data_IF_780527592188
#
_entry.id   IF_780527592188
#
_cell.length_a   1.000
_cell.length_b   1.000
_cell.length_c   1.000
_cell.angle_alpha   90.00
_cell.angle_beta   90.00
_cell.angle_gamma   90.00
#
_symmetry.space_group_name_H-M   'P 1'
#
loop_
_entity.id
_entity.type
_entity.pdbx_description
1 polymer ?
#
# COMPACT_ATOMS: atom_id res chain seq x y z
N UNK A 1 -12.92 -3.49 8.84
CA UNK A 1 -12.14 -4.83 8.42
C UNK A 1 -13.57 -5.49 8.14
N UNK A 2 -13.46 -6.27 7.25
CA UNK A 2 -13.80 -6.97 6.22
C UNK A 2 -13.81 -8.72 7.14
N UNK A 3 -14.89 -9.56 6.67
CA UNK A 3 -14.81 -10.88 7.81
C UNK A 3 -13.70 -11.82 7.32
N UNK A 4 -12.53 -11.26 6.42
CA UNK A 4 -11.64 -11.91 6.01
C UNK A 4 -10.65 -11.43 7.51
N UNK A 5 -10.64 -10.20 7.44
CA UNK A 5 -9.65 -9.39 8.37
C UNK A 5 -9.59 -9.51 9.85
N UNK A 6 -10.67 -9.99 10.26
CA UNK A 6 -11.48 -10.03 11.39
C UNK A 6 -11.11 -11.03 11.90
N UNK A 7 -11.13 -12.20 11.24
CA UNK A 7 -10.38 -13.45 11.24
C UNK A 7 -9.12 -14.18 11.56
N UNK A 8 -8.49 -12.87 11.01
CA UNK A 8 -6.81 -12.67 10.77
C UNK A 8 -6.26 -12.47 12.11
N UNK A 9 -7.35 -11.01 12.00
CA UNK A 9 -7.13 -10.23 13.90
C UNK A 9 -6.82 -11.20 15.04
N UNK A 10 -8.09 -11.85 14.75
CA UNK A 10 -8.21 -12.59 16.17
C UNK A 10 -6.92 -13.71 16.36
N UNK A 11 -6.36 -13.94 15.29
CA UNK A 11 -5.15 -14.73 15.18
C UNK A 11 -3.99 -14.30 15.23
N UNK A 12 -4.03 -12.64 14.81
CA UNK A 12 -2.90 -12.28 14.85
C UNK A 12 -2.35 -10.60 14.82
N UNK A 13 -2.95 -10.40 16.74
CA UNK A 13 -3.17 -9.58 16.93
C UNK A 13 -2.25 -8.53 16.99
N UNK A 14 -0.73 -8.60 17.30
CA UNK A 14 0.47 -7.90 16.38
C UNK A 14 0.41 -7.51 15.67
N UNK A 15 -0.07 -8.45 14.45
CA UNK A 15 -0.06 -7.88 13.13
C UNK A 15 -0.94 -7.31 12.84
N UNK A 16 -2.55 -7.12 13.19
CA UNK A 16 -3.01 -6.43 13.19
C UNK A 16 -3.24 -5.11 13.57
N UNK A 17 -2.25 -4.96 14.62
CA UNK A 17 -1.85 -3.46 15.13
C UNK A 17 -0.72 -2.73 13.92
N UNK A 18 0.63 -3.38 13.69
CA UNK A 18 1.17 -3.37 12.26
C UNK A 18 0.22 -2.94 10.94
N UNK A 19 -0.45 -3.84 11.01
CA UNK A 19 -1.61 -3.30 9.58
C UNK A 19 -2.35 -2.25 9.51
N UNK A 20 -3.21 -1.73 10.88
CA UNK A 20 -3.69 -0.43 11.16
C UNK A 20 -2.26 0.11 11.04
N UNK A 21 -1.98 0.63 11.44
CA UNK A 21 -0.85 1.30 12.11
C UNK A 21 0.01 1.96 10.59
N UNK A 22 0.52 0.91 9.84
CA UNK A 22 0.55 1.20 8.11
C UNK A 22 0.03 1.89 7.72
N UNK A 23 -1.49 1.50 7.80
CA UNK A 23 -2.23 2.14 6.65
C UNK A 23 -2.76 3.90 7.48
N UNK A 24 -2.63 4.07 8.64
CA UNK A 24 -2.41 5.72 8.87
C UNK A 24 -1.33 6.46 8.51
N UNK A 25 0.10 5.64 8.42
CA UNK A 25 1.39 5.95 7.49
C UNK A 25 1.20 6.26 6.69
N UNK A 26 0.70 5.76 5.86
CA UNK A 26 0.41 5.62 4.22
C UNK A 26 -0.78 6.78 4.19
N UNK A 27 -1.63 6.92 4.82
CA UNK A 27 -2.82 8.20 4.59
C UNK A 27 -2.04 9.45 5.04
N UNK A 28 -1.27 9.32 6.10
CA UNK A 28 -0.09 10.63 6.20
C UNK A 28 0.69 11.17 5.19
N UNK A 29 1.78 10.29 4.70
CA UNK A 29 2.32 10.39 3.53
C UNK A 29 1.78 10.79 2.13
N UNK A 30 0.45 10.10 1.76
CA UNK A 30 -0.13 10.66 0.75
C UNK A 30 -0.62 11.84 0.58
N UNK A 31 -0.98 11.88 2.14
CA UNK A 31 -1.46 13.60 2.10
C UNK A 31 -0.37 14.74 2.10
N UNK A 32 0.46 14.34 2.31
CA UNK A 32 2.20 14.67 2.32
C UNK A 32 2.47 15.63 1.20
N UNK A 33 2.22 14.04 0.05
CA UNK A 33 3.04 14.07 -1.43
C UNK A 33 1.87 14.86 -2.65
N UNK A 34 0.86 14.44 -2.41
CA UNK A 34 -0.35 14.95 -2.90
C UNK A 34 -1.34 16.21 -2.46
N UNK A 35 -1.29 16.34 -1.28
CA UNK A 35 -1.98 17.48 -0.81
C UNK A 35 -3.84 16.92 -0.74
N UNK A 36 -3.92 15.91 -1.17
CA UNK A 36 -5.10 14.91 -1.18
C UNK A 36 -4.86 13.59 -1.04
N UNK A 37 -6.39 13.06 -0.80
CA UNK A 37 -6.14 11.62 -0.88
C UNK A 37 -7.56 10.84 -1.45
N UNK A 38 -7.34 10.58 -2.79
CA UNK A 38 -8.11 10.49 -3.88
C UNK A 38 -8.76 9.31 -3.83
N UNK A 39 -9.24 8.71 -5.12
CA UNK A 39 -9.92 7.52 -5.28
C UNK A 39 -9.64 6.92 -6.63
N UNK A 40 -8.72 6.43 -7.03
CA UNK A 40 -8.37 5.29 -7.92
C UNK A 40 -7.68 6.55 -9.27
N UNK A 41 -7.16 7.13 -8.74
CA UNK A 41 -5.57 8.21 -8.99
C UNK A 41 -4.64 8.01 -8.32
N UNK A 42 -3.67 8.56 -9.07
CA UNK A 42 -2.10 8.58 -8.87
C UNK A 42 -1.53 8.64 -7.11
N UNK A 43 -2.74 9.67 -6.41
CA UNK A 43 -2.72 9.56 -4.67
C UNK A 43 -2.96 8.04 -3.53
N UNK A 44 -4.01 7.45 -4.99
CA UNK A 44 -4.38 6.20 -4.74
C UNK A 44 -3.51 5.01 -4.44
N UNK A 45 -2.95 5.56 -5.73
CA UNK A 45 -1.91 4.20 -6.04
C UNK A 45 -0.47 4.03 -5.24
N UNK A 46 -0.50 5.54 -5.18
CA UNK A 46 0.56 6.07 -4.14
C UNK A 46 0.31 5.06 -2.52
N UNK A 47 -0.44 5.36 -2.45
CA UNK A 47 -1.17 4.88 -0.56
C UNK A 47 -1.37 3.69 -0.43
N UNK A 48 -1.98 2.77 -1.36
CA UNK A 48 -1.73 1.41 -1.58
C UNK A 48 -0.36 0.85 -1.82
N UNK A 49 0.70 1.06 -2.59
CA UNK A 49 1.62 1.31 -2.38
C UNK A 49 2.84 1.38 -1.20
N UNK A 50 2.13 2.69 -0.57
CA UNK A 50 2.84 2.95 0.82
C UNK A 50 2.85 1.86 2.18
N UNK A 51 1.28 1.61 1.90
CA UNK A 51 0.75 0.97 3.16
C UNK A 51 1.41 -0.27 2.96
N UNK A 52 1.25 -0.96 1.77
CA UNK A 52 1.89 -2.28 1.56
C UNK A 52 3.48 -2.69 1.74
N UNK A 53 4.11 -1.29 1.72
CA UNK A 53 5.76 -0.81 1.69
C UNK A 53 6.28 -1.19 3.11
N UNK A 54 5.26 -0.17 3.83
CA UNK A 54 5.62 0.08 5.11
C UNK A 54 5.10 -1.26 6.10
N UNK A 55 4.20 -2.02 5.45
CA UNK A 55 3.73 -3.09 6.50
C UNK A 55 4.27 -4.36 6.09
N UNK A 56 5.02 -4.24 4.74
CA UNK A 56 6.62 -5.20 4.32
C UNK A 56 7.69 -4.77 5.51
N UNK A 57 8.44 -3.98 5.92
CA UNK A 57 9.32 -3.11 6.19
C UNK A 57 8.76 -4.05 8.02
N UNK A 58 7.33 -3.95 8.06
CA UNK A 58 7.41 -4.19 9.89
C UNK A 58 6.83 -5.95 9.72
N UNK A 59 6.27 -6.54 9.07
CA UNK A 59 5.69 -7.79 9.58
C UNK A 59 6.33 -8.85 8.58
N UNK A 60 7.37 -8.31 7.14
CA UNK A 60 7.72 -9.27 6.16
C UNK A 60 6.47 -9.53 5.04
N UNK A 61 7.14 -9.47 3.59
CA UNK A 61 6.59 -9.23 2.60
C UNK A 61 5.79 -10.20 2.34
N UNK A 62 5.36 -11.62 2.73
CA UNK A 62 5.13 -12.61 3.10
C UNK A 62 3.92 -12.31 3.58
N UNK A 63 3.85 -12.14 4.82
CA UNK A 63 2.38 -11.41 6.07
C UNK A 63 1.69 -10.51 5.60
N UNK A 64 2.61 -9.64 4.97
CA UNK A 64 1.83 -7.84 4.69
C UNK A 64 0.74 -8.74 3.29
N UNK A 65 1.08 -9.90 2.55
CA UNK A 65 0.17 -10.38 1.38
C UNK A 65 -0.67 -10.74 1.84
N UNK A 66 -0.65 -11.78 2.78
CA UNK A 66 -2.04 -12.14 3.63
C UNK A 66 -3.16 -11.34 3.99
N UNK A 67 -2.40 -9.86 5.05
CA UNK A 67 -3.39 -9.10 5.10
C UNK A 67 -4.22 -8.32 3.81
N UNK A 68 -2.98 -7.75 2.91
CA UNK A 68 -3.88 -7.13 1.87
C UNK A 68 -4.50 -7.85 1.41
N UNK A 69 -4.20 -8.98 0.67
CA UNK A 69 -5.29 -9.82 -0.28
C UNK A 69 -6.06 -10.43 0.62
N UNK A 70 -6.44 -10.27 2.09
CA UNK A 70 -7.75 -9.98 2.71
C UNK A 70 -8.25 -9.00 3.01
N UNK A 71 -7.46 -7.59 2.84
CA UNK A 71 -8.25 -6.38 2.57
C UNK A 71 -9.05 -6.78 1.12
N UNK A 72 -8.35 -6.43 0.13
CA UNK A 72 -8.77 -6.81 -1.31
C UNK A 72 -9.45 -8.14 -1.20
N UNK A 73 -10.48 -8.41 -0.49
CA UNK A 73 -11.29 -10.17 -0.62
C UNK A 73 -12.56 -9.53 -1.25
N UNK A 74 -13.04 -8.39 -1.08
CA UNK A 74 -14.32 -8.09 -1.52
C UNK A 74 -14.11 -6.95 -2.42
N UNK A 75 -13.31 -6.47 -2.83
CA UNK A 75 -13.41 -5.76 -3.82
C UNK A 75 -13.24 -6.48 -5.44
N UNK A 76 -13.83 -6.01 -6.45
CA UNK A 76 -13.88 -6.58 -7.74
C UNK A 76 -13.26 -5.73 -9.10
N UNK A 77 -13.45 -6.38 -10.13
CA UNK A 77 -13.34 -5.82 -11.56
C UNK A 77 -11.64 -5.01 -11.69
N UNK A 78 -11.51 -3.50 -11.88
CA UNK A 78 -10.52 -3.27 -12.76
C UNK A 78 -9.81 -2.17 -11.12
N UNK A 79 -10.56 -2.10 -10.27
CA UNK A 79 -10.32 -1.87 -9.18
C UNK A 79 -9.50 -2.68 -7.83
N UNK A 80 -9.72 -3.94 -8.42
CA UNK A 80 -9.13 -4.62 -7.79
C UNK A 80 -7.79 -5.12 -8.38
N UNK A 81 -7.94 -5.16 -9.48
CA UNK A 81 -6.63 -5.25 -10.38
C UNK A 81 -5.71 -3.91 -10.28
N UNK A 82 -6.16 -2.49 -9.98
CA UNK A 82 -5.30 -1.69 -9.63
C UNK A 82 -4.85 -1.87 -8.23
N UNK A 83 -5.72 -2.36 -7.10
CA UNK A 83 -4.95 -1.89 -5.77
C UNK A 83 -3.95 -3.56 -5.85
N UNK A 84 -4.65 -4.83 -6.35
CA UNK A 84 -3.80 -5.66 -6.01
C UNK A 84 -1.75 -5.31 -6.88
N UNK A 85 -2.17 -4.57 -8.11
CA UNK A 85 -0.79 -4.17 -8.80
C UNK A 85 0.08 -2.91 -7.49
N UNK A 86 -0.56 -1.94 -7.54
CA UNK A 86 -0.52 -1.20 -6.26
C UNK A 86 0.51 -1.94 -5.26
N UNK A 87 0.27 -2.60 -4.27
CA UNK A 87 -0.04 -3.30 -3.82
C UNK A 87 0.95 -4.04 -3.98
N UNK A 88 1.06 -5.20 -4.80
CA UNK A 88 2.78 -5.70 -4.93
C UNK A 88 3.70 -4.60 -5.10
N UNK A 89 3.52 -3.87 -5.83
CA UNK A 89 4.85 -2.59 -5.97
C UNK A 89 5.96 -1.88 -4.59
N UNK A 90 4.12 -2.00 -3.55
CA UNK A 90 4.34 -1.33 -2.53
C UNK A 90 5.94 -2.82 -1.86
N UNK A 91 4.79 -3.82 -2.00
CA UNK A 91 5.97 -5.01 -0.95
C UNK A 91 6.92 -5.28 -1.21
N UNK A 92 7.32 -5.10 -3.47
CA UNK A 92 8.33 -4.99 -3.39
C UNK A 92 9.75 -4.14 -3.18
N UNK A 93 8.95 -2.81 -3.43
CA UNK A 93 9.75 -1.73 -2.76
C UNK A 93 10.30 -2.32 -0.92
N UNK A 94 9.37 -2.29 -0.42
CA UNK A 94 9.13 -2.27 1.05
C UNK A 94 10.31 -3.51 1.20
N UNK A 95 10.64 -4.79 0.81
CA UNK A 95 11.93 -5.43 1.19
C UNK A 95 13.14 -5.43 1.04
N UNK A 96 13.47 -3.95 0.74
CA UNK A 96 14.32 -3.29 0.56
C UNK A 96 14.90 -2.67 1.80
N UNK A 97 13.73 -2.16 3.06
CA UNK A 97 13.78 -1.54 3.81
C UNK A 97 13.97 -2.46 5.02
N UNK A 98 14.68 -2.45 6.19
CA UNK A 98 14.76 -2.96 7.14
C UNK A 98 14.10 -2.20 8.25
N UNK A 99 13.60 -2.66 9.60
CA UNK A 99 13.61 -2.12 11.00
C UNK A 99 14.46 -1.55 11.31
N UNK A 100 15.73 -1.33 11.20
CA UNK A 100 16.96 -0.44 11.52
C UNK A 100 16.42 0.95 11.29
N UNK A 101 16.65 1.90 11.93
CA UNK A 101 16.17 3.67 11.76
C UNK A 101 15.21 3.83 10.91
N UNK A 102 13.70 3.14 11.65
CA UNK A 102 12.55 2.85 11.19
C UNK A 102 11.75 4.55 10.12
N UNK A 103 12.21 5.34 11.37
CA UNK A 103 11.62 6.97 10.35
C UNK A 103 12.59 7.33 9.60
N UNK A 104 13.45 6.85 9.34
CA UNK A 104 14.61 7.21 7.69
C UNK A 104 13.86 6.55 6.74
N UNK A 105 14.35 5.56 7.75
CA UNK A 105 13.50 4.28 5.85
C UNK A 105 12.14 4.44 5.57
N UNK A 106 10.97 4.70 6.69
CA UNK A 106 10.07 4.80 6.15
C UNK A 106 9.94 6.08 5.16
N UNK A 107 10.72 7.59 5.42
CA UNK A 107 10.66 8.71 4.80
C UNK A 107 11.21 8.29 3.47
N UNK A 108 12.22 7.36 3.06
CA UNK A 108 13.34 7.29 1.72
C UNK A 108 12.43 6.39 1.31
N UNK A 109 11.62 4.90 1.67
CA UNK A 109 10.74 4.43 1.29
C UNK A 109 9.21 4.79 0.23
N UNK A 110 8.95 6.29 1.13
CA UNK A 110 7.77 7.05 0.37
C UNK A 110 8.31 7.92 -0.60
N UNK A 111 9.84 8.57 -0.52
CA UNK A 111 9.92 9.10 -1.50
C UNK A 111 10.61 7.77 -2.97
N UNK A 112 10.75 7.25 -2.58
CA UNK A 112 10.70 6.07 -3.57
C UNK A 112 9.89 5.12 -4.43
N UNK A 113 8.58 5.29 -4.02
CA UNK A 113 7.29 4.88 -3.53
C UNK A 113 6.58 5.81 -4.81
N UNK A 114 7.05 7.38 -4.39
CA UNK A 114 6.26 8.44 -5.16
C UNK A 114 7.21 8.72 -6.24
N UNK A 115 8.43 8.36 -6.63
CA UNK A 115 8.90 8.28 -7.89
C UNK A 115 8.60 7.33 -8.88
N UNK A 116 8.25 6.09 -8.29
CA UNK A 116 8.06 4.78 -8.96
C UNK A 116 6.66 5.01 -9.48
N UNK A 117 5.71 5.85 -8.33
CA UNK A 117 4.06 6.40 -9.33
C UNK A 117 4.36 7.60 -9.94
N UNK A 118 5.13 8.35 -10.46
CA UNK A 118 5.63 9.24 -10.70
C UNK A 118 6.04 8.90 -12.21
N UNK A 119 6.97 8.24 -12.50
CA UNK A 119 7.26 7.16 -13.27
C UNK A 119 6.61 6.44 -14.24
N UNK A 120 5.05 6.05 -13.64
CA UNK A 120 4.36 5.41 -14.24
C UNK A 120 4.30 3.49 -14.09
N UNK A 121 4.40 3.15 -12.92
CA UNK A 121 5.50 2.25 -12.37
C UNK A 121 4.23 1.40 -11.59
N UNK A 122 3.17 2.73 -11.47
CA UNK A 122 1.63 1.71 -10.73
C UNK A 122 1.02 1.98 -11.91
N UNK A 123 -0.09 1.37 -11.24
CA UNK A 123 -1.74 1.63 -11.69
C UNK A 123 -2.93 2.44 -11.45
N UNK A 124 -3.84 3.15 -12.34
CA UNK A 124 -4.93 4.02 -11.91
C UNK A 124 -5.62 3.51 -12.83
N UNK A 125 -7.35 4.40 -12.76
CA UNK A 125 -8.26 4.12 -13.13
C UNK A 125 -8.57 5.44 -14.01
N UNK A 126 -8.68 5.34 -15.22
CA UNK A 126 -9.12 6.49 -15.93
C UNK A 126 -10.07 6.21 -17.26
N UNK A 127 -11.34 6.64 -17.09
CA UNK A 127 -12.32 6.42 -18.20
C UNK A 127 -12.49 4.80 -18.44
N UNK A 128 -12.78 4.47 -16.81
CA UNK A 128 -12.68 2.82 -16.70
C UNK A 128 -11.78 2.09 -17.30
N UNK A 129 -10.74 2.74 -17.41
CA UNK A 129 -9.76 1.71 -18.14
C UNK A 129 -8.50 1.62 -16.84
N UNK A 130 -7.83 0.70 -16.83
CA UNK A 130 -6.66 0.58 -16.10
C UNK A 130 -5.28 0.97 -16.68
N UNK A 131 -4.64 2.15 -16.16
CA UNK A 131 -3.59 2.73 -17.04
C UNK A 131 -2.38 3.26 -16.62
N UNK A 132 -1.63 3.14 -16.68
CA UNK A 132 -0.10 3.92 -15.83
C UNK A 132 -0.41 4.73 -15.25
N UNK A 133 0.36 4.83 -13.95
CA UNK A 133 0.11 6.00 -12.97
C UNK A 133 0.63 7.39 -13.05
N UNK A 134 1.18 7.29 -14.96
CA UNK A 134 1.86 8.58 -15.30
C UNK A 134 1.59 10.07 -14.70
N UNK A 135 2.42 10.92 -14.21
CA UNK A 135 2.08 12.66 -13.96
C UNK A 135 3.22 13.40 -13.60
#
# INVERSE_FOLDING_TARGET
MNAKEVALAKNHPFEATQFYGSSQVAINYTKTKFGRNGFQDASDAFRHAMWNGNLTQRIGASRAKVWTDAHEAYSSGIDKQMDLHNNQLGRTIGKNYGSTNPGINVKNMADKIYSEIKAGKGKVIKNNKLVSSKF
#
